data_IF_620225224573
#
_entry.id   IF_620225224573
#
_cell.length_a   1.000
_cell.length_b   1.000
_cell.length_c   1.000
_cell.angle_alpha   90.00
_cell.angle_beta   90.00
_cell.angle_gamma   90.00
#
_symmetry.space_group_name_H-M   'P 1'
#
loop_
_entity.id
_entity.type
_entity.pdbx_description
1 polymer ?
#
# COMPACT_ATOMS: atom_id res chain seq x y z
N UNK A 1 18.63 -28.44 -12.12
CA UNK A 1 18.04 -27.30 -11.86
C UNK A 1 18.05 -25.76 -12.82
N UNK A 2 17.74 -26.36 -13.90
CA UNK A 2 17.70 -25.10 -15.19
C UNK A 2 16.78 -23.74 -14.96
N UNK A 3 17.52 -22.66 -14.36
CA UNK A 3 16.86 -21.83 -14.09
C UNK A 3 15.90 -20.84 -15.96
N UNK A 4 14.53 -20.71 -15.71
CA UNK A 4 13.67 -20.09 -16.46
C UNK A 4 14.65 -19.00 -17.40
N UNK A 5 14.67 -18.81 -18.48
CA UNK A 5 15.32 -17.90 -19.28
C UNK A 5 13.96 -16.52 -19.19
N UNK A 6 14.89 -15.37 -18.32
CA UNK A 6 14.06 -14.30 -18.61
C UNK A 6 13.46 -13.65 -19.74
N UNK A 7 13.87 -14.19 -20.77
CA UNK A 7 13.12 -12.95 -21.93
C UNK A 7 11.99 -13.37 -22.80
N UNK A 8 11.72 -14.98 -22.12
CA UNK A 8 10.82 -16.06 -22.99
C UNK A 8 10.05 -16.41 -21.78
N UNK A 9 10.02 -15.93 -20.73
CA UNK A 9 9.09 -16.02 -19.39
C UNK A 9 8.01 -14.81 -19.66
N UNK A 10 6.73 -14.75 -19.34
CA UNK A 10 5.45 -13.85 -19.43
C UNK A 10 5.26 -13.47 -17.81
N UNK A 11 6.01 -12.09 -18.50
CA UNK A 11 6.03 -11.16 -17.05
C UNK A 11 4.25 -11.04 -16.29
N UNK A 12 4.16 -10.88 -15.19
CA UNK A 12 2.69 -11.42 -14.69
C UNK A 12 1.56 -10.26 -14.69
N UNK A 13 2.60 -9.14 -14.73
CA UNK A 13 2.02 -7.40 -15.05
C UNK A 13 1.44 -7.25 -16.74
N UNK A 14 2.75 -7.77 -17.39
CA UNK A 14 1.93 -7.44 -18.62
C UNK A 14 1.28 -8.44 -19.70
N UNK A 15 1.39 -10.00 -19.20
CA UNK A 15 0.60 -10.79 -19.59
C UNK A 15 1.76 -11.39 -21.05
N UNK A 16 3.11 -10.64 -21.30
CA UNK A 16 3.83 -10.63 -22.47
C UNK A 16 5.07 -10.70 -21.84
N UNK A 17 5.68 -11.80 -23.63
CA UNK A 17 7.59 -11.84 -22.88
C UNK A 17 7.94 -10.87 -23.20
N UNK A 18 9.24 -10.32 -22.42
CA UNK A 18 10.16 -9.42 -22.88
C UNK A 18 10.95 -9.20 -23.98
N UNK A 19 11.17 -10.38 -24.75
CA UNK A 19 11.28 -10.54 -26.50
C UNK A 19 10.68 -9.92 -27.11
N UNK A 20 8.87 -10.36 -26.99
CA UNK A 20 7.68 -9.60 -27.61
C UNK A 20 7.81 -8.19 -27.14
N UNK A 21 8.27 -7.50 -26.46
CA UNK A 21 8.19 -6.42 -26.23
C UNK A 21 8.68 -5.49 -26.55
N UNK A 22 10.07 -6.50 -26.87
CA UNK A 22 11.37 -5.39 -27.47
C UNK A 22 11.78 -5.68 -28.61
N UNK A 23 10.65 -6.95 -29.56
CA UNK A 23 10.65 -7.19 -30.78
C UNK A 23 9.79 -6.79 -31.35
N UNK A 24 8.14 -6.30 -30.72
CA UNK A 24 7.05 -6.04 -31.64
C UNK A 24 6.68 -7.45 -32.52
N UNK A 25 6.84 -8.66 -31.70
CA UNK A 25 6.61 -9.98 -32.59
C UNK A 25 6.76 -11.28 -31.27
N UNK A 26 5.97 -12.03 -31.08
CA UNK A 26 6.75 -13.02 -30.20
C UNK A 26 7.73 -14.11 -31.53
N UNK A 27 8.66 -14.02 -30.17
CA UNK A 27 9.72 -15.37 -31.06
C UNK A 27 9.11 -17.04 -30.64
N UNK A 28 8.46 -17.26 -32.11
CA UNK A 28 7.37 -18.64 -31.92
C UNK A 28 9.01 -19.59 -31.34
N UNK A 29 9.04 -20.15 -30.11
CA UNK A 29 9.43 -21.35 -29.74
C UNK A 29 8.39 -23.16 -29.32
N UNK A 30 9.29 -23.62 -29.59
CA UNK A 30 8.37 -25.01 -29.66
C UNK A 30 7.05 -25.39 -28.67
N UNK A 31 7.52 -24.23 -27.49
CA UNK A 31 6.92 -24.47 -26.65
C UNK A 31 5.57 -23.74 -26.45
N UNK A 32 5.11 -22.44 -27.19
CA UNK A 32 4.57 -21.68 -28.04
C UNK A 32 3.22 -22.66 -28.45
N UNK A 33 3.89 -23.35 -29.48
CA UNK A 33 2.84 -24.28 -29.95
C UNK A 33 1.92 -25.18 -28.97
N UNK A 34 2.25 -25.55 -27.63
CA UNK A 34 1.87 -26.40 -26.48
C UNK A 34 0.82 -25.77 -25.86
N UNK A 35 0.87 -23.83 -25.99
CA UNK A 35 0.12 -23.10 -24.97
C UNK A 35 -1.12 -23.21 -25.27
N UNK A 36 -2.46 -23.32 -24.52
CA UNK A 36 -3.59 -23.12 -24.77
C UNK A 36 -4.02 -21.47 -24.30
N UNK A 37 -5.37 -21.10 -25.25
CA UNK A 37 -5.41 -19.52 -24.76
C UNK A 37 -6.13 -19.16 -23.43
N UNK A 38 -4.77 -18.26 -22.87
CA UNK A 38 -4.95 -18.06 -21.57
C UNK A 38 -6.03 -16.48 -21.30
N UNK A 39 -7.00 -15.52 -22.25
CA UNK A 39 -7.39 -14.00 -22.10
C UNK A 39 -7.93 -14.03 -20.75
N UNK A 40 -8.79 -14.93 -20.44
CA UNK A 40 -9.68 -15.49 -19.17
C UNK A 40 -8.79 -15.15 -17.58
N UNK A 41 -7.39 -16.27 -17.64
CA UNK A 41 -6.62 -16.02 -17.30
C UNK A 41 -5.76 -14.68 -16.82
N UNK A 42 -6.03 -13.53 -17.80
CA UNK A 42 -5.26 -12.25 -17.64
C UNK A 42 -5.88 -11.59 -16.62
N UNK A 43 -7.31 -11.39 -17.58
CA UNK A 43 -8.87 -10.35 -17.07
C UNK A 43 -8.69 -10.41 -15.45
N UNK A 44 -8.55 -12.29 -15.26
CA UNK A 44 -8.92 -12.36 -13.91
C UNK A 44 -7.66 -11.89 -12.99
N UNK A 45 -6.73 -12.28 -13.45
CA UNK A 45 -5.26 -11.49 -12.77
C UNK A 45 -5.50 -10.18 -12.14
N UNK A 46 -5.38 -9.32 -13.55
CA UNK A 46 -6.07 -8.19 -13.72
C UNK A 46 -6.70 -7.39 -12.33
N UNK A 47 -8.29 -7.95 -12.52
CA UNK A 47 -9.49 -7.42 -11.38
C UNK A 47 -8.61 -8.04 -9.85
N UNK A 48 -8.18 -9.11 -9.77
CA UNK A 48 -7.90 -9.36 -8.47
C UNK A 48 -6.30 -8.55 -7.62
N UNK A 49 -5.44 -7.77 -9.08
CA UNK A 49 -4.58 -6.93 -8.56
C UNK A 49 -5.16 -5.53 -8.18
N UNK A 50 -6.97 -5.21 -9.18
CA UNK A 50 -7.03 -3.72 -8.78
C UNK A 50 -7.60 -4.22 -6.94
N UNK A 51 -7.79 -5.20 -6.75
CA UNK A 51 -8.95 -5.62 -5.63
C UNK A 51 -7.80 -5.49 -4.78
N UNK A 52 -6.88 -5.84 -4.58
CA UNK A 52 -5.90 -6.64 -4.08
C UNK A 52 -4.96 -5.15 -3.35
N UNK A 53 -5.18 -3.83 -4.45
CA UNK A 53 -4.19 -2.81 -3.86
C UNK A 53 -5.14 -2.03 -3.15
N UNK A 54 -4.70 -2.06 -1.93
CA UNK A 54 -5.01 -1.30 -0.70
C UNK A 54 -5.62 0.23 -1.01
N UNK A 55 -6.94 0.43 -0.17
CA UNK A 55 -7.06 1.80 -0.48
C UNK A 55 -6.56 2.70 0.83
N UNK A 56 -5.59 3.67 -0.17
CA UNK A 56 -4.50 4.63 1.33
C UNK A 56 -5.26 6.40 0.38
N UNK A 57 -6.31 6.31 1.41
CA UNK A 57 -6.60 7.49 1.09
C UNK A 57 -6.28 8.66 2.20
N UNK A 58 -5.18 9.45 1.49
CA UNK A 58 -4.50 9.97 1.95
C UNK A 58 -4.98 11.63 1.98
N UNK A 59 -5.71 12.16 2.87
CA UNK A 59 -5.94 14.06 1.89
C UNK A 59 -4.77 14.65 2.37
N UNK A 60 -3.79 15.30 1.91
CA UNK A 60 -2.75 16.09 2.58
C UNK A 60 -2.71 17.03 2.00
N UNK A 61 -2.82 18.07 2.60
CA UNK A 61 -3.02 19.72 2.25
C UNK A 61 -1.69 20.68 2.56
N UNK A 62 -1.43 21.59 1.36
CA UNK A 62 -0.51 23.02 1.17
C UNK A 62 -0.55 23.39 2.97
N UNK A 63 1.00 23.00 3.91
CA UNK A 63 1.20 23.54 4.96
C UNK A 63 0.60 22.49 6.22
N UNK A 64 0.42 21.56 5.64
CA UNK A 64 0.12 20.07 6.60
C UNK A 64 1.47 19.64 7.07
N UNK A 65 1.68 19.49 8.73
CA UNK A 65 2.80 18.63 9.30
C UNK A 65 2.73 17.42 8.72
N UNK A 66 4.02 17.21 8.31
CA UNK A 66 3.66 15.38 8.35
C UNK A 66 5.25 14.78 8.32
N UNK A 67 5.58 13.67 8.15
CA UNK A 67 6.45 12.84 8.25
C UNK A 67 7.07 12.22 6.81
N UNK A 68 8.49 12.05 6.64
CA UNK A 68 9.03 12.26 5.55
C UNK A 68 9.85 11.10 5.99
N UNK A 69 9.99 9.37 5.00
CA UNK A 69 10.84 8.89 5.35
C UNK A 69 12.00 9.32 4.69
N UNK A 70 13.49 9.20 5.29
CA UNK A 70 14.60 8.92 4.95
C UNK A 70 15.23 7.66 4.93
N UNK A 71 15.34 7.58 3.96
CA UNK A 71 16.76 6.37 3.28
C UNK A 71 18.36 6.15 3.40
N UNK A 72 18.59 7.54 3.85
CA UNK A 72 19.89 7.46 4.10
C UNK A 72 20.48 6.73 5.30
N UNK A 73 19.56 6.54 6.01
CA UNK A 73 19.92 6.27 7.32
C UNK A 73 19.63 5.19 7.80
N UNK A 74 20.16 3.96 8.14
CA UNK A 74 19.86 2.86 8.27
C UNK A 74 18.95 2.56 9.98
N UNK A 75 18.61 3.50 10.36
CA UNK A 75 17.46 3.45 11.81
C UNK A 75 16.17 3.96 11.49
N UNK A 76 15.06 3.74 12.19
CA UNK A 76 13.98 4.56 11.70
C UNK A 76 14.54 6.12 11.14
N UNK A 77 14.27 6.60 10.12
CA UNK A 77 14.23 7.82 9.83
C UNK A 77 13.02 8.72 9.44
N UNK A 78 12.10 9.00 10.24
CA UNK A 78 11.33 9.69 9.86
C UNK A 78 11.30 11.27 10.48
N UNK A 79 11.58 11.89 8.98
CA UNK A 79 11.62 13.42 9.42
C UNK A 79 10.70 14.30 9.79
N UNK A 80 10.34 15.38 10.62
CA UNK A 80 9.53 16.24 10.20
C UNK A 80 9.43 17.43 9.46
N UNK A 81 8.49 17.73 8.88
CA UNK A 81 8.55 18.87 7.92
C UNK A 81 7.23 19.11 7.56
N UNK A 82 6.93 20.20 6.60
CA UNK A 82 6.22 20.86 6.11
C UNK A 82 5.59 20.81 4.68
N UNK A 83 4.78 20.46 4.19
CA UNK A 83 4.12 20.72 2.26
C UNK A 83 3.78 21.90 2.35
N UNK A 84 4.60 22.08 1.08
CA UNK A 84 4.85 23.20 0.85
C UNK A 84 4.15 23.59 -0.27
N UNK A 85 4.07 22.36 -1.31
CA UNK A 85 3.48 22.29 -2.51
C UNK A 85 2.73 20.85 -3.05
N UNK A 86 1.68 21.09 -4.44
CA UNK A 86 1.48 19.69 -4.20
C UNK A 86 1.39 19.13 -6.20
N UNK A 87 2.37 18.68 -6.24
CA UNK A 87 3.32 18.54 -7.34
C UNK A 87 1.99 17.55 -8.42
N UNK A 88 1.73 16.71 -7.64
CA UNK A 88 0.49 16.15 -8.77
C UNK A 88 -0.13 15.44 -7.39
N UNK A 89 -1.52 14.37 -7.77
CA UNK A 89 -2.17 13.49 -6.70
C UNK A 89 -1.08 12.78 -5.79
N UNK A 90 -0.44 12.24 -6.38
CA UNK A 90 0.77 11.35 -5.23
C UNK A 90 2.19 11.64 -5.26
N UNK A 91 2.20 13.06 -5.24
CA UNK A 91 3.69 13.37 -5.19
C UNK A 91 3.38 14.93 -4.67
N UNK A 92 4.32 15.24 -3.51
CA UNK A 92 4.68 16.74 -2.50
C UNK A 92 5.55 16.89 -2.48
N UNK A 93 5.82 18.30 -2.47
CA UNK A 93 7.15 18.81 -2.29
C UNK A 93 7.20 18.76 -0.53
N UNK A 94 8.12 19.02 0.08
CA UNK A 94 7.87 18.87 1.85
C UNK A 94 9.12 19.79 1.94
N UNK A 95 9.23 20.78 3.30
CA UNK A 95 10.54 21.64 3.52
C UNK A 95 10.43 20.68 4.98
N UNK A 96 11.61 20.28 4.89
CA UNK A 96 11.99 19.34 6.28
C UNK A 96 12.35 20.53 7.48
N UNK A 97 12.37 20.85 8.78
CA UNK A 97 12.65 21.63 9.52
C UNK A 97 14.46 22.11 9.86
N UNK A 98 15.00 21.49 9.20
CA UNK A 98 16.38 21.50 8.83
C UNK A 98 16.55 22.42 7.61
N UNK A 99 15.26 22.98 6.97
CA UNK A 99 15.71 23.50 5.72
C UNK A 99 15.99 22.89 4.01
N UNK A 100 15.66 21.81 4.12
CA UNK A 100 16.05 20.79 2.83
C UNK A 100 14.73 20.60 2.32
N UNK A 101 14.86 21.25 1.23
CA UNK A 101 13.49 20.73 0.03
C UNK A 101 13.34 19.19 -0.38
N UNK A 102 12.02 18.29 -0.65
CA UNK A 102 12.02 17.04 -1.00
C UNK A 102 11.24 16.79 -1.70
N UNK A 103 10.79 15.98 -2.62
CA UNK A 103 9.82 15.76 -3.80
C UNK A 103 9.79 13.76 -2.54
N UNK A 104 8.51 14.08 -2.53
CA UNK A 104 8.68 12.61 -2.02
C UNK A 104 6.92 11.88 -2.37
N UNK A 105 6.71 10.50 -2.52
CA UNK A 105 5.26 9.95 -2.26
C UNK A 105 4.56 10.33 -1.51
N UNK A 106 2.71 9.94 -1.82
CA UNK A 106 2.22 9.94 -0.90
C UNK A 106 2.76 8.83 0.09
N UNK A 107 2.96 7.33 -0.49
CA UNK A 107 3.14 6.44 0.42
C UNK A 107 4.88 6.16 1.39
N UNK A 108 5.13 7.41 0.93
CA UNK A 108 6.30 7.98 1.92
C UNK A 108 6.34 9.13 2.94
N UNK A 109 5.30 9.35 2.76
CA UNK A 109 4.67 10.36 3.92
C UNK A 109 3.48 9.84 5.06
N UNK A 110 3.73 10.24 6.07
CA UNK A 110 2.90 9.84 6.87
C UNK A 110 2.30 11.08 7.72
N UNK A 111 1.13 11.70 7.66
CA UNK A 111 0.07 12.59 7.78
C UNK A 111 0.16 12.99 9.90
N UNK A 112 0.88 13.97 10.36
CA UNK A 112 1.17 14.24 11.48
C UNK A 112 -0.38 13.77 12.53
N UNK A 113 -1.52 14.04 11.91
CA UNK A 113 -2.89 14.51 12.02
C UNK A 113 -3.51 12.52 12.52
N UNK A 114 -3.02 11.80 11.79
CA UNK A 114 -3.32 10.67 11.95
C UNK A 114 -2.53 9.87 13.12
N UNK A 115 -1.36 10.53 13.36
CA UNK A 115 -0.61 9.46 14.82
C UNK A 115 -1.02 10.33 15.92
N UNK A 116 -2.39 10.86 15.92
CA UNK A 116 -2.62 11.44 16.98
C UNK A 116 -3.99 10.74 17.56
N UNK A 117 -4.49 10.34 16.74
CA UNK A 117 -6.52 9.30 16.50
C UNK A 117 -5.52 7.99 16.80
N UNK A 118 -4.12 7.20 16.63
CA UNK A 118 -4.15 6.30 16.93
C UNK A 118 -3.24 5.93 18.06
N UNK A 119 -3.55 7.19 18.86
CA UNK A 119 -2.85 6.92 20.34
C UNK A 119 -3.49 7.47 21.04
N UNK A 120 -5.51 7.32 20.75
CA UNK A 120 -5.88 7.44 22.17
C UNK A 120 -6.14 6.20 23.29
N UNK A 121 -5.90 6.15 24.57
CA UNK A 121 -6.22 4.97 24.70
C UNK A 121 -7.30 4.51 25.14
N UNK A 122 -7.79 3.21 24.66
CA UNK A 122 -8.73 2.37 24.92
C UNK A 122 -9.31 3.03 25.96
N UNK A 123 -10.88 3.41 26.47
CA UNK A 123 -11.64 3.55 27.52
C UNK A 123 -11.31 1.90 27.99
N UNK A 124 -10.82 2.23 29.35
CA UNK A 124 -11.01 1.15 30.74
C UNK A 124 -12.21 0.32 30.54
N UNK A 125 -12.75 -0.75 30.02
CA UNK A 125 -13.30 -1.51 30.21
C UNK A 125 -14.04 -1.37 31.82
N UNK A 126 -15.06 -1.12 31.86
CA UNK A 126 -15.23 -0.97 33.30
C UNK A 126 -16.13 -2.76 33.52
N UNK A 127 -15.23 -3.24 34.68
CA UNK A 127 -15.41 -4.53 35.17
C UNK A 127 -16.74 -4.63 35.74
N UNK A 128 -17.64 -4.83 35.10
CA UNK A 128 -19.54 -4.56 36.13
C UNK A 128 -19.04 -5.78 36.37
N UNK A 129 -18.63 -5.79 37.87
CA UNK A 129 -19.41 -7.22 38.76
C UNK A 129 -20.42 -6.56 39.12
N UNK A 130 -21.70 -6.92 39.03
CA UNK A 130 -22.61 -7.25 40.01
C UNK A 130 -23.68 -8.29 39.76
N UNK A 131 -23.44 -9.92 39.61
CA UNK A 131 -24.87 -10.48 39.99
C UNK A 131 -24.59 -11.17 41.75
N UNK A 132 -25.36 -10.69 42.23
CA UNK A 132 -25.20 -11.32 43.83
C UNK A 132 -27.22 -10.94 43.62
N UNK A 133 -27.43 -12.26 43.52
CA UNK A 133 -28.98 -12.72 44.46
C UNK A 133 -29.63 -12.41 45.50
N UNK A 134 -31.01 -12.08 45.03
CA UNK A 134 -32.28 -12.66 46.36
C UNK A 134 -33.30 -12.77 44.92
N UNK A 135 -34.31 -13.95 45.21
CA UNK A 135 -35.23 -14.35 46.25
C UNK A 135 -36.32 -13.77 45.69
N UNK A 136 -37.57 -14.26 45.76
CA UNK A 136 -38.43 -15.82 46.18
C UNK A 136 -39.81 -15.21 45.66
N UNK A 137 -40.44 -16.34 45.36
CA UNK A 137 -41.76 -16.66 45.81
C UNK A 137 -43.11 -15.92 44.89
N UNK A 138 -43.98 -16.86 44.14
CA UNK A 138 -45.58 -16.51 44.16
C UNK A 138 -46.01 -17.06 42.38
N UNK A 139 -46.74 -18.27 42.89
CA UNK A 139 -47.88 -18.85 42.96
C UNK A 139 -49.08 -18.17 41.78
N UNK A 140 -49.11 -18.81 41.00
CA UNK A 140 -50.23 -19.48 40.89
C UNK A 140 -50.63 -20.16 39.52
#
# INVERSE_FOLDING_TARGET
>A
MDLPNLENTVHSTTNETPAKLMFGRSTRTIFDLLIPNTNEVVINNQITQIKNSGERDINIKEGDLVLVKDYRNKNENWQKGKITENISKNTHKIILDEGSEWIRHTDQIWPHNQINNSLSPTPARQANENSKITETVGEN
#
